data_IF_338448985355
#
_entry.id   IF_338448985355
#
_cell.length_a   1.000
_cell.length_b   1.000
_cell.length_c   1.000
_cell.angle_alpha   90.00
_cell.angle_beta   90.00
_cell.angle_gamma   90.00
#
_symmetry.space_group_name_H-M   'P 1'
#
loop_
_entity.id
_entity.type
_entity.pdbx_description
1 polymer ?
#
# COMPACT_ATOMS: atom_id res chain seq x y z
N UNK A 1 -26.89 5.52 22.30
CA UNK A 1 -26.33 6.01 21.06
C UNK A 1 -26.63 5.07 20.45
N UNK A 2 -27.65 4.62 19.09
CA UNK A 2 -27.31 3.75 18.55
C UNK A 2 -26.95 3.87 17.71
N UNK A 3 -25.94 2.72 16.97
CA UNK A 3 -25.16 2.84 16.16
C UNK A 3 -25.58 3.30 14.53
N UNK A 4 -24.90 4.48 14.05
CA UNK A 4 -25.49 5.05 13.14
C UNK A 4 -25.08 3.47 11.79
N UNK A 5 -26.60 3.54 11.03
CA UNK A 5 -26.56 2.36 9.82
C UNK A 5 -25.13 2.77 9.19
N UNK A 6 -24.69 1.45 8.89
CA UNK A 6 -23.33 1.25 7.88
C UNK A 6 -23.62 1.63 6.94
N UNK A 7 -22.80 2.17 6.03
CA UNK A 7 -22.99 2.63 4.18
C UNK A 7 -23.06 1.31 3.91
N UNK A 8 -24.23 1.23 2.75
CA UNK A 8 -24.63 0.50 1.95
C UNK A 8 -23.35 0.10 0.85
N UNK A 9 -23.55 -1.23 0.70
CA UNK A 9 -22.04 -1.30 -0.31
C UNK A 9 -21.60 -0.50 -1.57
N UNK A 10 -23.72 -0.24 -2.15
CA UNK A 10 -23.43 0.88 -3.35
C UNK A 10 -22.71 2.04 -3.10
N UNK A 11 -23.09 2.67 -1.58
CA UNK A 11 -22.54 4.24 -1.34
C UNK A 11 -20.78 3.70 -1.10
N UNK A 12 -20.31 2.91 -0.69
CA UNK A 12 -19.11 2.63 -0.42
C UNK A 12 -18.31 2.57 -1.92
N UNK A 13 -19.05 1.56 -3.11
CA UNK A 13 -18.48 1.84 -4.22
C UNK A 13 -18.20 3.45 -5.17
N UNK A 14 -19.61 4.28 -4.35
CA UNK A 14 -19.32 5.12 -4.96
C UNK A 14 -17.95 6.10 -4.74
N UNK A 15 -18.03 6.41 -3.26
CA UNK A 15 -17.09 7.22 -2.68
C UNK A 15 -15.89 6.59 -3.54
N UNK A 16 -15.05 5.66 -3.44
CA UNK A 16 -14.00 5.31 -4.20
C UNK A 16 -13.76 5.64 -5.17
N UNK A 17 -14.95 5.23 -6.38
CA UNK A 17 -15.20 5.83 -7.65
C UNK A 17 -14.47 6.82 -7.95
N UNK A 18 -14.75 8.06 -6.73
CA UNK A 18 -14.61 9.66 -7.13
C UNK A 18 -12.57 9.48 -6.93
N UNK A 19 -12.49 8.79 -5.57
CA UNK A 19 -10.85 8.77 -5.23
C UNK A 19 -9.77 7.94 -6.31
N UNK A 20 -10.09 7.43 -6.94
CA UNK A 20 -9.42 6.39 -7.92
C UNK A 20 -10.34 6.40 -8.88
N UNK A 21 -10.41 7.74 -10.21
CA UNK A 21 -10.90 7.90 -11.32
C UNK A 21 -10.20 7.08 -12.14
N UNK A 22 -10.02 5.78 -12.93
CA UNK A 22 -9.33 5.04 -13.50
C UNK A 22 -9.37 3.72 -13.20
N UNK A 23 -9.53 3.12 -12.41
CA UNK A 23 -9.15 1.41 -11.65
C UNK A 23 -10.63 1.43 -11.94
N UNK A 24 -10.09 -0.29 -12.19
CA UNK A 24 -11.59 -0.40 -12.60
C UNK A 24 -12.34 -1.54 -11.53
N UNK A 25 -13.62 -1.28 -11.37
CA UNK A 25 -14.14 -1.86 -10.18
C UNK A 25 -14.15 -3.08 -9.66
N UNK A 26 -13.56 -4.09 -10.40
CA UNK A 26 -13.19 -5.56 -9.98
C UNK A 26 -12.01 -5.25 -8.96
N UNK A 27 -11.20 -4.40 -10.01
CA UNK A 27 -9.47 -4.35 -9.09
C UNK A 27 -9.53 -3.91 -7.69
N UNK A 28 -10.85 -2.60 -7.56
CA UNK A 28 -10.85 -2.66 -6.45
C UNK A 28 -11.76 -3.10 -5.14
N UNK A 29 -12.63 -4.01 -5.84
CA UNK A 29 -12.88 -4.58 -5.04
C UNK A 29 -11.83 -5.83 -4.12
N UNK A 30 -11.00 -6.33 -4.98
CA UNK A 30 -9.77 -7.39 -4.96
C UNK A 30 -8.72 -6.53 -3.99
N UNK A 31 -8.58 -5.07 -4.47
CA UNK A 31 -7.34 -4.27 -3.99
C UNK A 31 -7.79 -4.05 -1.93
N UNK A 32 -9.07 -3.84 -2.35
CA UNK A 32 -10.23 -3.39 -0.62
C UNK A 32 -9.83 -5.07 0.28
N UNK A 33 -10.50 -5.87 -0.46
CA UNK A 33 -10.59 -7.27 0.07
C UNK A 33 -8.97 -7.47 0.74
N UNK A 34 -8.11 -7.15 0.41
CA UNK A 34 -6.80 -7.42 1.12
C UNK A 34 -6.62 -6.45 2.53
N UNK A 35 -6.99 -5.31 2.46
CA UNK A 35 -7.36 -4.73 3.53
C UNK A 35 -8.63 -5.43 4.40
N UNK A 36 -9.78 -5.69 4.11
CA UNK A 36 -10.52 -6.93 5.13
C UNK A 36 -10.38 -8.11 5.09
N UNK A 37 -9.18 -8.65 4.96
CA UNK A 37 -9.05 -10.36 5.26
C UNK A 37 -8.50 -10.56 6.02
N UNK A 38 -7.81 -9.46 7.41
CA UNK A 38 -6.49 -9.39 8.22
C UNK A 38 -4.97 -9.18 7.29
N UNK A 39 -4.55 -9.55 6.00
CA UNK A 39 -3.75 -10.23 6.09
C UNK A 39 -2.43 -9.34 5.81
N UNK A 40 -2.96 -7.41 6.06
CA UNK A 40 -1.26 -6.47 6.00
C UNK A 40 -1.68 -6.62 7.62
N UNK A 41 -2.41 -6.08 8.32
CA UNK A 41 -2.73 -5.78 9.58
C UNK A 41 -1.79 -7.87 10.49
N UNK A 42 -2.09 -8.64 9.72
CA UNK A 42 -1.19 -9.74 10.31
C UNK A 42 0.18 -9.87 9.96
N UNK A 43 0.22 -9.34 8.88
CA UNK A 43 1.54 -9.15 8.52
C UNK A 43 2.84 -8.49 9.20
N UNK A 44 2.18 -7.78 9.32
CA UNK A 44 2.91 -7.09 10.33
C UNK A 44 3.22 -7.68 11.98
N UNK A 45 2.53 -8.40 12.40
CA UNK A 45 3.23 -9.53 12.89
C UNK A 45 4.16 -10.03 13.17
N UNK A 46 5.06 -10.51 11.81
CA UNK A 46 6.21 -10.60 11.73
C UNK A 46 7.01 -9.93 11.60
N UNK A 47 7.26 -8.68 11.77
CA UNK A 47 8.05 -7.81 11.89
C UNK A 47 9.45 -8.27 12.83
N UNK A 48 10.47 -7.91 12.58
CA UNK A 48 11.68 -8.21 13.56
C UNK A 48 12.06 -6.12 13.64
N UNK A 49 11.22 -5.71 14.43
CA UNK A 49 11.89 -4.34 15.17
C UNK A 49 12.25 -3.83 16.28
N UNK A 50 13.19 -4.97 16.74
CA UNK A 50 13.34 -4.68 18.25
C UNK A 50 14.31 -3.22 18.61
N UNK A 51 14.86 -2.19 17.68
CA UNK A 51 15.13 -1.51 17.51
C UNK A 51 14.16 0.30 17.45
N UNK A 52 13.50 0.05 16.44
CA UNK A 52 12.32 1.56 16.70
C UNK A 52 10.89 0.90 17.47
N UNK A 53 10.87 -0.22 17.71
CA UNK A 53 9.76 -1.15 18.32
C UNK A 53 8.78 -0.31 17.20
N UNK A 54 8.76 -0.42 16.21
CA UNK A 54 8.01 0.07 14.96
C UNK A 54 7.48 -0.95 13.85
N UNK A 55 6.03 -1.79 13.97
CA UNK A 55 6.17 -2.45 12.96
C UNK A 55 5.46 -2.13 11.94
N UNK A 56 5.33 -2.59 10.71
CA UNK A 56 4.85 -2.27 9.34
C UNK A 56 4.65 -3.67 8.61
N UNK A 57 3.67 -3.80 8.11
CA UNK A 57 3.26 -5.00 7.24
C UNK A 57 2.79 -4.25 5.91
N UNK A 58 3.11 -5.27 5.46
CA UNK A 58 2.80 -4.96 3.60
C UNK A 58 2.02 -6.12 3.12
N UNK A 59 1.20 -5.98 2.30
CA UNK A 59 0.27 -7.13 1.19
C UNK A 59 -0.02 -6.77 0.12
N UNK A 60 1.26 -7.29 -0.71
CA UNK A 60 0.92 -7.13 -2.32
C UNK A 60 0.65 -8.30 -3.20
N UNK A 61 -0.93 -7.51 -4.13
CA UNK A 61 -1.41 -8.30 -5.13
C UNK A 61 -0.76 -8.41 -5.90
N UNK A 62 -1.41 -9.90 -6.87
CA UNK A 62 -0.67 -10.20 -8.08
C UNK A 62 -2.28 -10.30 -8.99
N UNK A 63 -1.53 -10.27 -10.19
CA UNK A 63 -3.00 -10.03 -10.72
C UNK A 63 -3.88 -10.94 -11.06
N UNK A 64 -3.02 -12.09 -10.78
CA UNK A 64 -3.95 -13.57 -10.88
C UNK A 64 -4.56 -14.23 -9.32
N UNK A 65 -5.88 -14.04 -9.46
CA UNK A 65 -6.83 -14.57 -9.10
C UNK A 65 -6.68 -14.62 -7.22
N UNK A 66 -6.44 -13.37 -6.89
CA UNK A 66 -6.19 -12.96 -5.65
C UNK A 66 -4.78 -13.37 -4.81
N UNK A 67 -3.98 -13.95 -5.47
CA UNK A 67 -2.78 -14.02 -4.86
C UNK A 67 -2.00 -12.81 -4.42
N UNK A 68 -1.46 -13.04 -3.25
CA UNK A 68 -1.24 -11.83 -2.86
C UNK A 68 0.34 -12.44 -1.83
N UNK A 69 1.44 -11.20 -1.77
CA UNK A 69 2.37 -11.64 -0.92
C UNK A 69 2.58 -10.83 0.28
N UNK A 70 3.04 -11.18 1.26
CA UNK A 70 2.87 -10.42 2.66
C UNK A 70 4.58 -10.30 3.06
N UNK A 71 4.88 -8.88 3.47
CA UNK A 71 6.27 -8.48 3.94
C UNK A 71 5.83 -7.92 5.15
N UNK A 72 7.12 -7.69 6.07
CA UNK A 72 6.93 -7.07 7.21
C UNK A 72 8.39 -6.45 7.37
N UNK A 73 8.84 -5.18 8.03
CA UNK A 73 10.00 -4.76 8.08
C UNK A 73 11.03 -5.87 9.08
N UNK A 74 12.34 -5.19 8.73
CA UNK A 74 13.39 -6.23 9.35
C UNK A 74 14.45 -5.51 9.62
N UNK A 75 14.86 -5.13 11.13
CA UNK A 75 15.64 -4.12 11.53
C UNK A 75 17.03 -4.79 11.95
N UNK A 76 18.08 -4.46 11.74
CA UNK A 76 19.82 -4.78 12.30
C UNK A 76 20.34 -3.98 12.80
N UNK A 77 21.16 -4.06 13.93
CA UNK A 77 22.18 -3.05 14.48
C UNK A 77 22.79 -1.98 13.77
N UNK A 78 23.28 -2.91 12.15
CA UNK A 78 23.37 -1.48 11.27
C UNK A 78 22.55 -0.81 10.70
N UNK A 79 21.87 0.06 11.13
CA UNK A 79 20.56 0.87 10.42
C UNK A 79 20.70 0.48 9.04
N UNK A 80 21.79 0.69 8.10
CA UNK A 80 21.77 1.07 6.87
C UNK A 80 20.98 0.21 5.83
N UNK A 81 20.87 -1.57 6.44
CA UNK A 81 20.61 -2.52 6.57
C UNK A 81 19.34 -3.12 6.56
N UNK A 82 18.20 -2.05 7.30
CA UNK A 82 16.74 -2.41 7.18
C UNK A 82 16.73 -2.53 5.70
N UNK A 83 15.75 -3.59 5.95
CA UNK A 83 14.13 -3.78 4.79
C UNK A 83 12.84 -3.81 5.44
N UNK A 84 12.15 -2.41 4.61
CA UNK A 84 11.31 -2.54 4.53
C UNK A 84 9.84 -3.29 4.33
N UNK A 85 8.88 -3.55 4.69
CA UNK A 85 7.80 -4.30 4.84
C UNK A 85 7.44 -4.34 2.97
N UNK A 86 7.18 -3.41 2.19
CA UNK A 86 7.13 -3.03 1.55
C UNK A 86 8.33 -4.04 -0.10
N UNK A 87 9.75 -3.34 0.85
CA UNK A 87 10.67 -4.15 -0.21
C UNK A 87 10.45 -5.47 0.40
N UNK A 88 10.40 -5.78 1.32
CA UNK A 88 10.26 -7.69 1.90
C UNK A 88 9.42 -7.97 1.08
N UNK A 89 7.86 -7.77 0.97
CA UNK A 89 7.01 -8.00 -0.03
C UNK A 89 7.13 -8.45 -1.42
N UNK A 90 8.12 -7.29 -1.98
CA UNK A 90 8.55 -7.46 -3.38
C UNK A 90 9.80 -8.66 -3.71
N UNK A 91 10.47 -8.40 -2.57
CA UNK A 91 11.64 -9.30 -2.83
C UNK A 91 11.22 -10.60 -2.25
N UNK A 92 10.26 -10.90 -1.79
CA UNK A 92 9.67 -12.48 -2.43
C UNK A 92 8.57 -12.53 -3.25
N UNK A 93 8.02 -11.33 -3.59
CA UNK A 93 7.00 -11.92 -5.10
C UNK A 93 7.79 -12.42 -6.22
N UNK A 94 9.10 -11.60 -6.25
CA UNK A 94 9.68 -12.04 -7.68
C UNK A 94 10.78 -12.51 -7.41
N UNK A 95 11.08 -13.30 -6.39
CA UNK A 95 12.05 -14.22 -6.21
C UNK A 95 11.06 -15.51 -6.83
N UNK A 96 10.17 -15.86 -5.57
CA UNK A 96 8.96 -16.45 -6.00
C UNK A 96 8.40 -16.67 -7.57
N UNK A 97 7.92 -15.74 -7.82
CA UNK A 97 7.06 -15.43 -9.48
C UNK A 97 8.29 -13.87 -10.94
N UNK A 98 8.99 -14.60 -11.01
CA UNK A 98 10.00 -13.48 -11.62
C UNK A 98 8.82 -12.56 -12.76
N UNK A 99 7.96 -12.78 -12.97
CA UNK A 99 7.22 -12.38 -14.46
C UNK A 99 5.45 -12.03 -13.65
N UNK A 100 5.69 -11.79 -12.72
CA UNK A 100 4.07 -11.72 -12.03
C UNK A 100 4.01 -10.20 -11.52
N UNK A 101 2.93 -9.86 -12.46
CA UNK A 101 2.15 -8.50 -12.47
C UNK A 101 1.47 -8.31 -11.18
N UNK A 102 1.22 -6.63 -10.48
CA UNK A 102 1.56 -6.48 -9.52
C UNK A 102 -0.04 -5.52 -9.24
N UNK A 103 -1.24 -5.83 -8.93
CA UNK A 103 -2.12 -4.83 -9.40
C UNK A 103 -3.08 -3.96 -7.60
N UNK A 104 -2.12 -4.10 -6.96
CA UNK A 104 -2.41 -3.32 -5.49
C UNK A 104 -1.68 -3.68 -4.64
N UNK A 105 -1.27 -2.96 -3.46
CA UNK A 105 -0.30 -3.03 -2.23
C UNK A 105 -1.28 -2.17 -1.29
N UNK A 106 -1.16 -3.19 0.24
CA UNK A 106 -1.83 -2.42 1.61
C UNK A 106 -0.75 -2.36 2.68
N UNK A 107 -0.57 -1.20 2.88
CA UNK A 107 0.37 -1.17 4.03
C UNK A 107 -0.23 -0.75 5.52
N UNK A 108 0.13 -1.32 6.13
CA UNK A 108 -0.46 -0.95 7.98
C UNK A 108 0.34 -0.74 8.29
N UNK A 109 0.84 0.01 9.87
CA UNK A 109 1.50 0.29 11.07
C UNK A 109 1.01 0.01 12.18
N UNK A 110 1.72 0.69 13.28
CA UNK A 110 1.25 1.04 14.59
C UNK A 110 0.65 2.06 14.85
N UNK A 111 0.36 3.15 13.67
CA UNK A 111 -0.60 4.65 14.00
C UNK A 111 -2.08 4.26 13.57
N UNK A 112 -2.43 5.08 14.23
CA UNK A 112 -3.86 5.51 14.26
C UNK A 112 -4.24 6.10 13.43
N UNK A 113 -2.71 6.81 12.74
CA UNK A 113 -2.75 7.16 11.40
C UNK A 113 -2.44 6.58 10.53
N UNK A 114 -2.01 7.14 9.20
CA UNK A 114 -1.35 6.39 8.10
C UNK A 114 0.31 6.56 7.58
N UNK A 115 0.82 5.19 7.64
CA UNK A 115 2.48 5.50 7.28
C UNK A 115 2.25 5.39 5.45
N UNK A 116 2.95 5.90 5.19
CA UNK A 116 3.52 6.22 3.63
C UNK A 116 4.72 5.66 3.64
N UNK A 117 4.57 4.74 2.46
CA UNK A 117 6.49 3.53 1.69
C UNK A 117 7.45 5.21 1.53
N UNK A 118 8.70 4.99 2.54
CA UNK A 118 9.12 5.66 2.34
C UNK A 118 10.34 5.83 0.66
N UNK A 119 11.47 6.67 0.90
CA UNK A 119 11.42 6.71 -0.20
C UNK A 119 12.33 5.60 -1.32
N UNK A 120 12.62 4.53 -0.55
CA UNK A 120 13.57 3.53 -1.11
C UNK A 120 12.47 2.66 -1.50
N UNK A 121 11.35 2.55 -0.92
CA UNK A 121 9.95 1.40 -1.15
C UNK A 121 9.78 1.76 -2.36
N UNK A 122 8.90 3.71 -2.31
CA UNK A 122 8.65 3.91 -3.62
C UNK A 122 9.93 4.30 -5.07
N UNK A 123 10.63 3.82 -4.92
CA UNK A 123 12.06 3.96 -6.23
C UNK A 123 11.87 1.90 -6.15
N UNK A 124 11.90 1.00 -5.22
CA UNK A 124 11.47 -0.05 -5.25
C UNK A 124 10.29 -0.26 -6.26
N UNK A 125 8.94 -0.24 -5.79
CA UNK A 125 7.87 -0.51 -6.32
C UNK A 125 7.63 0.34 -7.84
N UNK A 126 8.49 1.65 -8.04
CA UNK A 126 8.75 1.78 -9.55
C UNK A 126 9.38 0.56 -10.11
N UNK A 127 9.95 -0.11 -10.08
CA UNK A 127 10.67 -0.74 -10.98
C UNK A 127 10.06 -1.93 -11.54
N UNK A 128 8.67 -2.50 -10.32
CA UNK A 128 7.97 -3.65 -10.65
C UNK A 128 6.50 -3.25 -10.47
N UNK A 129 6.33 -2.30 -10.50
CA UNK A 129 4.82 -2.06 -10.35
C UNK A 129 4.49 -0.80 -11.10
N UNK A 130 2.80 -0.73 -12.23
CA UNK A 130 2.66 0.21 -12.95
C UNK A 130 2.20 1.85 -11.93
N UNK A 131 2.62 3.02 -12.55
CA UNK A 131 2.11 4.59 -11.79
C UNK A 131 0.76 4.51 -11.47
N UNK A 132 -0.39 3.98 -12.13
CA UNK A 132 -1.45 3.85 -11.34
C UNK A 132 -1.59 3.40 -10.55
N UNK A 133 -1.30 1.93 -9.95
CA UNK A 133 -1.45 0.90 -9.10
C UNK A 133 -1.70 1.40 -7.61
N UNK A 134 -3.05 0.66 -7.27
CA UNK A 134 -3.56 1.89 -6.27
C UNK A 134 -2.91 1.49 -4.70
N UNK A 135 -2.71 1.91 -3.75
CA UNK A 135 -1.69 1.61 -2.65
C UNK A 135 -2.91 2.36 -1.35
N UNK A 136 -3.16 1.34 -0.49
CA UNK A 136 -3.70 1.63 0.53
C UNK A 136 -2.90 1.65 1.54
N UNK A 137 -3.40 3.18 1.90
CA UNK A 137 -2.62 3.21 3.63
C UNK A 137 -3.54 2.59 4.71
N UNK A 138 -3.22 1.81 5.78
CA UNK A 138 -4.26 1.03 6.38
C UNK A 138 -3.81 1.54 8.17
N UNK A 139 -5.01 2.23 8.80
CA UNK A 139 -4.48 2.88 9.64
C UNK A 139 -4.79 1.63 10.95
N UNK A 140 -3.97 1.51 12.10
CA UNK A 140 -3.89 0.23 13.11
C UNK A 140 -5.11 0.12 13.40
N UNK A 141 -5.89 1.08 13.67
CA UNK A 141 -7.54 0.71 14.33
C UNK A 141 -8.53 0.93 13.15
N UNK A 142 -7.78 0.18 11.91
CA UNK A 142 -9.02 -0.36 10.57
C UNK A 142 -10.23 -1.25 11.03
N UNK A 143 -11.24 -1.20 10.45
CA UNK A 143 -12.14 -1.48 10.40
C UNK A 143 -12.75 -1.33 9.11
N UNK A 144 -14.14 -2.60 9.00
CA UNK A 144 -14.58 -2.27 7.85
C UNK A 144 -15.55 -1.30 7.83
N UNK A 145 -15.88 -0.12 8.62
CA UNK A 145 -16.61 0.40 8.44
C UNK A 145 -15.83 1.89 8.36
N UNK A 146 -14.49 1.64 8.64
CA UNK A 146 -13.52 3.03 8.66
C UNK A 146 -13.47 3.58 7.57
N UNK A 147 -13.40 4.97 6.98
CA UNK A 147 -13.80 6.03 6.11
C UNK A 147 -12.81 5.79 5.12
N UNK A 148 -12.99 5.54 3.84
CA UNK A 148 -12.14 6.01 2.66
C UNK A 148 -11.73 7.25 1.87
N UNK A 149 -10.63 7.90 2.10
CA UNK A 149 -10.22 9.13 1.86
C UNK A 149 -9.28 9.23 0.55
N UNK A 150 -9.14 9.55 -0.26
CA UNK A 150 -7.90 10.46 -1.36
C UNK A 150 -6.45 10.59 0.20
N UNK A 151 -5.58 11.03 -1.13
CA UNK A 151 -4.06 11.38 0.27
C UNK A 151 -4.21 12.57 -0.03
N UNK A 152 -4.98 13.47 -0.95
CA UNK A 152 -5.40 15.06 -0.62
C UNK A 152 -5.91 15.44 0.57
N UNK A 153 -7.25 14.90 0.48
CA UNK A 153 -8.23 14.53 1.67
C UNK A 153 -7.67 14.48 2.62
N UNK A 154 -6.67 13.20 3.02
CA UNK A 154 -6.09 13.20 4.38
C UNK A 154 -5.18 14.32 4.70
N UNK A 155 -4.39 14.45 3.94
CA UNK A 155 -3.17 16.03 3.79
C UNK A 155 -4.72 17.19 4.26
N UNK A 156 -5.39 17.68 3.68
CA UNK A 156 -6.18 18.53 4.14
C UNK A 156 -7.29 18.14 5.11
N UNK A 157 -7.20 17.44 5.48
CA UNK A 157 -8.31 17.34 7.10
C UNK A 157 -7.89 16.18 8.34
N UNK A 158 -6.89 15.56 7.60
CA UNK A 158 -6.30 14.74 8.62
C UNK A 158 -6.09 13.25 8.45
N UNK A 159 -5.55 12.33 8.97
CA UNK A 159 -4.83 10.86 8.35
C UNK A 159 -5.61 9.95 9.16
N UNK A 160 -5.99 10.56 10.78
CA UNK A 160 -6.12 9.79 11.73
C UNK A 160 -7.43 8.76 11.93
N UNK A 161 -7.58 7.37 11.63
CA UNK A 161 -8.80 6.77 11.61
C UNK A 161 -9.62 6.22 10.40
N UNK A 162 -8.77 6.78 9.33
CA UNK A 162 -9.53 6.74 7.94
C UNK A 162 -8.37 6.02 6.69
N UNK A 163 -9.01 5.21 6.02
CA UNK A 163 -8.43 4.56 5.34
C UNK A 163 -7.86 5.34 3.80
N UNK A 164 -6.59 5.48 3.48
CA UNK A 164 -6.13 6.58 2.62
C UNK A 164 -5.95 6.06 1.59
N UNK A 165 -6.20 5.79 0.03
CA UNK A 165 -5.99 5.63 -0.91
C UNK A 165 -5.25 6.72 -2.01
N UNK A 166 -3.86 6.28 -2.39
CA UNK A 166 -3.48 6.98 -3.32
C UNK A 166 -2.62 5.82 -4.41
N UNK A 167 -1.60 6.32 -5.24
CA UNK A 167 -1.13 5.79 -6.41
C UNK A 167 0.82 5.67 -6.26
N UNK A 168 1.53 5.45 -7.07
CA UNK A 168 2.67 5.63 -6.66
C UNK A 168 2.63 6.93 -7.52
N UNK A 169 2.62 7.39 -8.39
CA UNK A 169 2.42 8.33 -9.41
C UNK A 169 2.19 9.72 -8.40
N UNK A 170 1.57 9.53 -7.59
CA UNK A 170 1.34 10.60 -6.60
C UNK A 170 2.29 10.53 -5.33
N UNK A 171 2.81 9.33 -5.39
CA UNK A 171 3.58 9.31 -4.25
C UNK A 171 5.10 9.21 -4.64
N UNK A 172 5.53 8.99 -5.87
CA UNK A 172 6.61 9.86 -6.90
C UNK A 172 6.46 10.11 -7.37
N UNK A 173 6.20 11.35 -7.82
CA UNK A 173 5.60 12.74 -9.14
C UNK A 173 7.07 12.49 -9.87
N UNK A 174 6.99 12.46 -11.50
CA UNK A 174 8.25 12.39 -12.01
C UNK A 174 9.22 11.90 -11.59
N UNK A 175 8.85 10.53 -11.33
CA UNK A 175 9.71 9.29 -10.83
C UNK A 175 11.00 9.18 -11.99
N UNK A 176 12.08 9.00 -11.30
CA UNK A 176 12.79 7.97 -12.59
C UNK A 176 12.80 6.45 -12.68
N UNK A 177 13.17 5.94 -13.55
CA UNK A 177 12.66 4.53 -14.11
C UNK A 177 13.24 4.45 -15.31
N UNK A 178 13.06 2.67 -15.58
CA UNK A 178 13.82 2.29 -16.98
C UNK A 178 13.61 2.50 -17.91
N UNK A 179 12.61 3.79 -18.47
CA UNK A 179 12.93 4.52 -19.06
C UNK A 179 14.04 5.50 -19.11
N UNK A 180 14.27 5.83 -18.06
CA UNK A 180 15.05 7.06 -18.43
C UNK A 180 16.36 6.72 -18.59
N UNK A 181 16.96 5.63 -18.26
CA UNK A 181 17.90 4.71 -18.81
C UNK A 181 18.21 4.49 -20.09
N UNK A 182 17.46 4.38 -21.09
CA UNK A 182 17.56 3.97 -22.13
C UNK A 182 17.79 5.65 -23.11
N UNK A 183 17.82 7.04 -22.25
CA UNK A 183 17.97 8.51 -23.14
C UNK A 183 19.10 8.50 -23.24
N UNK A 184 19.00 9.38 -24.56
CA UNK A 184 20.56 9.67 -24.72
C UNK A 184 20.74 10.68 -24.20
N UNK A 185 22.39 10.74 -24.02
CA UNK A 185 22.93 12.06 -23.01
C UNK A 185 23.64 12.79 -23.95
N UNK A 186 23.04 14.14 -24.05
CA UNK A 186 23.31 15.22 -24.40
C UNK A 186 24.96 15.75 -23.84
N UNK A 187 26.12 14.83 -24.22
CA UNK A 187 27.22 14.93 -23.98
C UNK A 187 28.00 16.43 -24.17
#
# INVERSE_FOLDING_TARGET
MSPTPGLSPEQRSHIITKALQGVPLPLLFDVLHLTSTLACPSARDGSYSPYSLFRVGACLLGQKDGQYTTGANVENASYGVTICAERTAIVKAVTESPNRRFVGLAIASDLNGVCSPCGLCRQTLREFCPLDMPILLVPANYSEQTKTVTAREAKEHGDKGVLVVTTLDELLPLSFGPEDLALPRQG
#
